data_IF_643289597998
#
_entry.id   IF_643289597998
#
_cell.length_a   1.000
_cell.length_b   1.000
_cell.length_c   1.000
_cell.angle_alpha   90.00
_cell.angle_beta   90.00
_cell.angle_gamma   90.00
#
_symmetry.space_group_name_H-M   'P 1'
#
loop_
_entity.id
_entity.type
_entity.pdbx_description
1 polymer ?
#
# COMPACT_ATOMS: atom_id res chain seq x y z
N UNK A 1 -2.89 -43.26 -24.79
CA UNK A 1 -1.72 -41.93 -24.83
C UNK A 1 -1.87 -42.20 -23.38
N UNK A 2 -1.18 -42.11 -22.56
CA UNK A 2 -0.74 -41.90 -21.14
C UNK A 2 -0.05 -41.30 -21.08
N UNK A 3 0.06 -40.34 -19.98
CA UNK A 3 0.59 -38.96 -19.55
C UNK A 3 1.41 -39.37 -17.76
N UNK A 4 2.39 -40.17 -17.79
CA UNK A 4 3.01 -40.40 -16.68
C UNK A 4 4.28 -38.68 -16.58
N UNK A 5 2.98 -37.68 -15.93
CA UNK A 5 4.14 -36.98 -14.96
C UNK A 5 4.00 -37.27 -13.82
N UNK A 6 5.41 -37.12 -14.05
CA UNK A 6 6.42 -37.67 -12.99
C UNK A 6 6.38 -36.33 -11.91
N UNK A 7 5.70 -36.66 -10.98
CA UNK A 7 5.78 -35.67 -9.50
C UNK A 7 7.26 -35.94 -9.23
N UNK A 8 8.08 -35.26 -9.79
CA UNK A 8 9.87 -35.89 -8.71
C UNK A 8 9.82 -34.86 -7.24
N UNK A 9 9.36 -35.75 -6.51
CA UNK A 9 9.40 -35.93 -4.89
C UNK A 9 11.30 -35.41 -4.95
N UNK A 10 12.11 -34.47 -5.10
CA UNK A 10 13.13 -33.95 -4.20
C UNK A 10 13.69 -34.54 -2.61
N UNK A 11 13.66 -35.42 -2.58
CA UNK A 11 14.32 -36.19 -0.79
C UNK A 11 15.78 -35.19 -0.80
N UNK A 12 15.09 -34.23 -0.21
CA UNK A 12 16.13 -33.91 1.06
C UNK A 12 17.55 -33.77 1.08
N UNK A 13 17.76 -32.81 0.79
CA UNK A 13 19.45 -32.28 1.13
C UNK A 13 19.74 -31.54 2.38
N UNK A 14 19.09 -31.95 3.23
CA UNK A 14 18.58 -31.73 5.11
C UNK A 14 19.52 -32.29 5.62
N UNK A 15 20.22 -33.29 5.47
CA UNK A 15 20.91 -34.40 6.21
C UNK A 15 22.36 -34.37 6.21
N UNK A 16 22.76 -32.72 5.81
CA UNK A 16 24.39 -32.45 6.33
C UNK A 16 24.04 -30.87 6.83
N UNK A 17 23.75 -30.87 8.08
CA UNK A 17 23.32 -29.51 8.79
C UNK A 17 24.85 -29.81 10.12
N UNK A 18 25.49 -29.51 10.05
CA UNK A 18 26.85 -29.13 10.84
C UNK A 18 26.40 -29.31 12.48
N UNK A 19 26.83 -29.30 13.04
CA UNK A 19 27.09 -29.18 14.74
C UNK A 19 27.58 -27.84 14.77
N UNK A 20 27.00 -27.45 15.61
CA UNK A 20 27.39 -25.63 16.45
C UNK A 20 28.53 -26.04 16.97
N UNK A 21 29.37 -24.88 16.73
CA UNK A 21 30.96 -24.67 16.76
C UNK A 21 30.96 -23.84 17.77
N UNK A 22 29.72 -23.75 18.98
CA UNK A 22 29.72 -23.24 20.14
C UNK A 22 30.38 -24.66 21.46
N UNK A 23 30.98 -24.54 21.77
CA UNK A 23 31.35 -25.27 23.12
C UNK A 23 30.81 -25.90 23.86
N UNK A 24 30.47 -27.20 24.11
CA UNK A 24 29.06 -28.11 24.45
C UNK A 24 27.75 -27.44 24.03
N UNK A 25 27.78 -27.45 22.42
CA UNK A 25 26.62 -27.14 21.77
C UNK A 25 26.17 -28.38 20.85
N UNK A 26 25.22 -29.56 21.24
CA UNK A 26 25.06 -30.13 20.40
C UNK A 26 24.21 -30.04 19.65
N UNK A 27 23.88 -28.83 18.98
CA UNK A 27 22.37 -28.72 18.39
C UNK A 27 22.95 -28.33 16.84
N UNK A 28 22.21 -29.31 15.91
CA UNK A 28 22.16 -28.76 14.50
C UNK A 28 22.53 -27.26 14.40
N UNK A 29 23.57 -26.77 12.92
CA UNK A 29 23.75 -25.52 12.38
C UNK A 29 22.41 -24.93 11.75
N UNK A 30 22.34 -23.83 11.60
CA UNK A 30 21.12 -23.31 11.05
C UNK A 30 20.96 -23.35 9.67
N UNK A 31 21.81 -23.88 8.77
CA UNK A 31 22.04 -24.53 7.81
C UNK A 31 23.42 -25.03 7.47
N UNK A 32 23.23 -25.75 6.63
CA UNK A 32 24.92 -26.36 5.96
C UNK A 32 26.02 -25.66 5.81
N UNK A 33 25.86 -24.31 5.96
CA UNK A 33 26.58 -23.61 5.31
C UNK A 33 26.69 -22.61 6.97
N UNK A 34 26.22 -22.43 7.77
CA UNK A 34 26.46 -21.94 8.88
C UNK A 34 27.02 -22.45 10.01
N UNK A 35 28.11 -21.43 11.11
CA UNK A 35 28.62 -22.95 11.85
C UNK A 35 27.85 -22.75 12.97
N UNK A 36 26.63 -21.99 13.56
CA UNK A 36 26.33 -21.28 14.49
C UNK A 36 24.32 -22.27 13.99
N UNK A 37 23.86 -23.28 15.58
CA UNK A 37 22.75 -23.19 15.65
C UNK A 37 21.78 -21.86 15.43
N UNK A 38 20.60 -22.02 15.49
CA UNK A 38 19.85 -21.16 15.67
C UNK A 38 19.75 -19.98 16.34
N UNK A 39 19.54 -20.80 17.36
CA UNK A 39 19.52 -19.88 19.07
C UNK A 39 20.90 -19.03 19.39
N UNK A 40 22.51 -19.71 19.00
CA UNK A 40 23.59 -18.96 19.26
C UNK A 40 23.77 -18.13 17.57
N UNK A 41 23.26 -18.52 16.57
CA UNK A 41 23.13 -17.12 15.91
C UNK A 41 22.22 -15.51 16.45
N UNK A 42 21.16 -16.01 16.59
CA UNK A 42 20.53 -15.08 17.48
C UNK A 42 21.15 -14.25 18.92
N UNK A 43 22.17 -15.10 19.33
CA UNK A 43 22.67 -14.28 20.38
C UNK A 43 23.58 -13.08 19.90
N UNK A 44 24.36 -13.69 19.00
CA UNK A 44 25.36 -12.70 18.30
C UNK A 44 25.06 -11.61 16.80
N UNK A 45 23.82 -11.64 16.45
CA UNK A 45 22.99 -10.85 15.72
C UNK A 45 22.49 -9.51 16.74
N UNK A 46 22.53 -10.20 17.86
CA UNK A 46 22.13 -9.44 19.10
C UNK A 46 23.02 -8.50 20.03
N UNK A 47 24.27 -8.98 19.17
CA UNK A 47 25.72 -8.36 20.16
C UNK A 47 26.24 -8.91 21.63
N UNK A 48 25.21 -10.23 21.89
CA UNK A 48 25.19 -10.64 23.23
C UNK A 48 26.41 -11.85 22.91
N UNK A 49 27.33 -11.84 24.00
CA UNK A 49 27.99 -13.27 23.91
C UNK A 49 27.13 -14.54 24.02
N UNK A 50 28.26 -15.79 22.97
CA UNK A 50 27.31 -16.91 23.08
C UNK A 50 27.80 -17.57 24.04
N UNK A 51 26.80 -17.54 24.39
CA UNK A 51 26.48 -18.38 26.22
C UNK A 51 25.73 -19.78 25.67
N UNK A 52 25.79 -20.55 27.14
CA UNK A 52 25.00 -22.01 26.69
C UNK A 52 23.69 -21.68 26.52
N UNK A 53 23.13 -22.54 25.70
CA UNK A 53 21.36 -22.45 25.47
C UNK A 53 20.87 -23.08 26.45
N UNK A 54 19.69 -22.24 27.07
CA UNK A 54 18.88 -23.15 27.98
C UNK A 54 18.42 -24.73 27.20
N UNK A 55 18.32 -25.93 27.85
CA UNK A 55 18.54 -27.25 27.71
C UNK A 55 16.66 -26.82 27.30
N UNK A 56 16.48 -27.69 26.34
CA UNK A 56 14.97 -27.93 25.77
C UNK A 56 14.62 -28.54 26.73
N UNK A 57 13.82 -28.30 27.62
CA UNK A 57 12.73 -29.33 28.46
C UNK A 57 12.24 -30.07 27.58
N UNK A 58 12.19 -31.26 27.37
CA UNK A 58 11.85 -32.29 26.04
C UNK A 58 10.63 -32.17 27.65
N UNK A 59 9.32 -33.24 27.01
CA UNK A 59 8.42 -33.78 27.82
C UNK A 59 7.47 -33.28 28.19
N UNK A 60 7.35 -32.04 28.61
CA UNK A 60 6.13 -31.40 29.43
C UNK A 60 4.99 -30.95 28.12
N UNK A 61 3.88 -31.72 27.95
CA UNK A 61 2.75 -31.14 27.47
C UNK A 61 2.10 -30.06 27.80
N UNK A 62 1.58 -29.03 27.13
CA UNK A 62 0.44 -28.33 27.22
C UNK A 62 -0.88 -28.89 28.90
N UNK A 63 -0.68 -28.62 29.88
CA UNK A 63 -1.95 -28.67 30.73
C UNK A 63 -3.40 -28.76 30.40
N UNK A 64 -3.97 -28.04 29.09
CA UNK A 64 -5.23 -27.91 28.79
C UNK A 64 -5.17 -29.00 27.81
N UNK A 65 -6.71 -29.99 27.84
CA UNK A 65 -6.91 -31.14 27.88
C UNK A 65 -6.70 -31.12 26.03
N UNK A 66 -6.34 -32.19 25.17
CA UNK A 66 -6.24 -31.98 23.89
C UNK A 66 -5.33 -30.81 23.35
N UNK A 67 -3.90 -30.27 23.82
CA UNK A 67 -3.17 -29.94 23.34
C UNK A 67 -1.89 -30.52 23.70
N UNK A 68 -1.56 -30.89 22.58
CA UNK A 68 0.16 -31.40 22.43
C UNK A 68 1.14 -30.38 22.43
N UNK A 69 1.14 -29.23 22.60
CA UNK A 69 2.02 -28.46 22.13
C UNK A 69 3.28 -28.16 23.56
N UNK A 70 4.29 -28.03 23.48
CA UNK A 70 5.22 -28.03 24.65
C UNK A 70 5.09 -26.81 25.22
N UNK A 71 5.07 -26.68 26.80
CA UNK A 71 4.85 -25.66 27.22
C UNK A 71 6.15 -25.36 28.09
N UNK A 72 6.19 -23.76 28.40
CA UNK A 72 7.18 -23.28 28.91
C UNK A 72 6.24 -22.66 30.51
N UNK A 73 6.49 -23.79 31.41
CA UNK A 73 5.61 -23.68 33.03
C UNK A 73 4.14 -24.95 32.88
N UNK A 74 3.34 -23.93 33.23
CA UNK A 74 1.74 -24.66 33.61
C UNK A 74 1.46 -25.00 31.67
N UNK A 75 1.46 -23.86 30.80
CA UNK A 75 0.27 -23.75 29.95
C UNK A 75 1.70 -23.72 28.66
N UNK A 76 1.03 -23.97 27.33
CA UNK A 76 1.68 -23.36 26.04
C UNK A 76 2.04 -21.93 25.89
N UNK A 77 2.54 -21.35 25.20
CA UNK A 77 2.77 -19.49 25.04
C UNK A 77 1.67 -19.31 24.44
N UNK A 78 0.99 -20.08 23.68
CA UNK A 78 -1.15 -19.60 23.60
C UNK A 78 -1.68 -19.76 24.23
N UNK A 79 -1.85 -20.91 25.02
CA UNK A 79 -2.59 -21.12 26.53
C UNK A 79 -2.23 -19.96 27.49
N UNK A 80 -0.63 -19.45 28.08
CA UNK A 80 -0.52 -18.56 28.83
C UNK A 80 -0.83 -17.58 28.06
N UNK A 81 -1.16 -17.03 27.29
CA UNK A 81 -1.37 -15.43 26.58
C UNK A 81 -2.79 -15.55 26.75
N UNK A 82 -3.68 -16.65 26.23
CA UNK A 82 -4.97 -16.47 26.76
C UNK A 82 -5.03 -16.49 28.68
N UNK A 83 -4.79 -16.60 29.21
CA UNK A 83 -4.86 -16.77 30.50
C UNK A 83 -4.65 -15.15 31.02
N UNK A 84 -3.60 -14.60 30.12
CA UNK A 84 -2.97 -13.39 30.89
C UNK A 84 -4.13 -12.23 29.58
N UNK A 85 -4.81 -12.87 28.99
CA UNK A 85 -5.70 -11.68 28.41
C UNK A 85 -7.14 -11.90 28.91
N UNK A 86 -7.46 -12.69 28.83
CA UNK A 86 -8.84 -13.45 29.15
C UNK A 86 -9.26 -13.92 30.68
N UNK A 87 -8.53 -14.36 31.36
CA UNK A 87 -7.90 -15.66 33.04
C UNK A 87 -8.46 -16.95 32.62
N UNK A 88 -8.96 -16.90 31.67
CA UNK A 88 -8.73 -18.58 31.19
C UNK A 88 -7.92 -19.21 30.14
N UNK A 89 -7.15 -20.54 30.19
CA UNK A 89 -6.48 -20.51 29.25
C UNK A 89 -7.17 -21.43 28.52
N UNK A 90 -8.19 -21.37 28.38
CA UNK A 90 -9.16 -22.38 27.04
C UNK A 90 -9.97 -21.80 26.76
N UNK A 91 -10.26 -20.05 27.00
CA UNK A 91 -10.90 -18.85 25.96
C UNK A 91 -10.54 -19.11 24.51
N UNK A 92 -11.80 -19.58 24.04
CA UNK A 92 -11.62 -19.21 22.63
C UNK A 92 -12.61 -18.20 21.93
N UNK A 93 -12.23 -16.83 21.57
CA UNK A 93 -13.34 -16.09 20.80
C UNK A 93 -13.23 -16.47 19.57
N UNK A 94 -14.26 -16.66 19.22
CA UNK A 94 -14.54 -16.87 17.74
C UNK A 94 -14.41 -15.74 16.87
N UNK A 95 -13.90 -15.79 15.48
CA UNK A 95 -13.87 -14.25 14.91
C UNK A 95 -14.76 -13.51 14.82
N UNK A 96 -15.86 -13.60 14.60
CA UNK A 96 -17.41 -13.06 14.70
C UNK A 96 -16.91 -12.31 16.11
N UNK A 97 -17.28 -12.49 17.01
CA UNK A 97 -17.51 -12.53 18.85
C UNK A 97 -16.06 -11.44 18.89
N UNK A 98 -14.98 -11.09 18.45
CA UNK A 98 -13.35 -10.49 18.93
C UNK A 98 -13.90 -9.15 18.03
N UNK A 99 -14.58 -8.41 19.59
CA UNK A 99 -14.57 -6.77 19.44
C UNK A 99 -12.93 -6.15 18.67
N UNK A 100 -12.68 -6.55 17.56
CA UNK A 100 -11.97 -5.55 16.75
C UNK A 100 -12.53 -3.82 16.85
N UNK A 101 -11.76 -2.76 17.54
CA UNK A 101 -12.23 -1.75 17.23
C UNK A 101 -12.41 -1.19 15.87
N UNK A 102 -13.49 -0.38 15.15
CA UNK A 102 -13.64 -0.03 14.09
C UNK A 102 -13.92 0.89 13.72
N UNK A 103 -13.50 2.05 12.25
CA UNK A 103 -13.68 2.98 12.14
C UNK A 103 -12.09 3.21 13.22
N UNK A 104 -12.34 5.10 13.45
CA UNK A 104 -11.46 5.78 13.91
C UNK A 104 -10.45 5.30 15.19
N UNK A 105 -11.59 4.33 15.79
CA UNK A 105 -10.76 3.50 16.99
C UNK A 105 -9.90 2.42 16.90
N UNK A 106 -9.72 2.26 15.80
CA UNK A 106 -8.65 1.12 15.09
C UNK A 106 -7.37 1.37 15.02
N UNK A 107 -6.52 0.80 15.82
CA UNK A 107 -5.44 1.53 16.06
C UNK A 107 -4.13 1.56 14.41
N UNK A 108 -5.09 0.88 13.40
CA UNK A 108 -4.18 0.76 12.08
C UNK A 108 -5.29 1.87 11.12
N UNK A 109 -6.26 2.49 12.14
CA UNK A 109 -7.03 3.90 11.00
C UNK A 109 -6.16 5.12 10.53
N UNK A 110 -6.49 5.27 8.91
CA UNK A 110 -6.06 6.59 8.15
C UNK A 110 -7.12 7.28 8.14
N UNK A 111 -6.52 8.61 8.79
CA UNK A 111 -7.61 9.52 8.26
C UNK A 111 -7.42 10.04 7.07
N UNK A 112 -6.53 9.79 6.30
CA UNK A 112 -6.47 10.13 4.85
C UNK A 112 -5.96 8.89 4.41
N UNK A 113 -7.24 8.23 3.93
CA UNK A 113 -6.78 6.29 3.24
C UNK A 113 -6.80 7.31 1.81
N UNK A 114 -5.82 6.61 0.97
CA UNK A 114 -5.81 6.52 -0.39
C UNK A 114 -6.91 6.14 -0.83
N UNK A 115 -7.01 5.75 -2.38
CA UNK A 115 -8.50 5.64 -3.26
C UNK A 115 -8.47 4.04 -2.72
N UNK A 116 -7.69 3.16 -2.55
CA UNK A 116 -8.14 1.63 -2.34
C UNK A 116 -8.65 1.36 -1.11
N UNK A 117 -8.05 2.16 0.03
CA UNK A 117 -8.84 2.05 1.09
C UNK A 117 -9.97 2.48 1.42
N UNK A 118 -9.91 3.92 0.77
CA UNK A 118 -11.78 4.51 1.20
C UNK A 118 -12.40 3.35 0.12
N UNK A 119 -12.50 3.12 -1.13
CA UNK A 119 -13.30 1.83 -1.78
C UNK A 119 -13.73 1.19 -0.45
N UNK A 120 -12.57 0.35 0.03
CA UNK A 120 -13.23 -0.42 1.05
C UNK A 120 -14.09 0.02 1.70
N UNK A 121 -13.63 1.57 2.54
CA UNK A 121 -14.97 1.91 3.51
C UNK A 121 -15.86 2.03 2.82
N UNK A 122 -15.85 2.68 1.65
CA UNK A 122 -17.38 3.40 0.70
C UNK A 122 -18.19 1.72 0.73
N UNK A 123 -17.47 0.94 0.77
CA UNK A 123 -18.37 -1.06 0.22
C UNK A 123 -19.13 -1.09 1.48
N UNK A 124 -18.32 -0.40 2.36
CA UNK A 124 -19.14 -0.50 4.15
C UNK A 124 -19.92 0.44 4.26
N UNK A 125 -20.01 1.22 3.82
CA UNK A 125 -20.76 2.61 4.13
C UNK A 125 -22.45 2.26 3.12
N UNK A 126 -22.10 2.39 1.98
CA UNK A 126 -23.25 2.03 0.71
C UNK A 126 -23.29 0.74 0.28
N UNK A 127 -22.85 -0.29 1.00
CA UNK A 127 -22.85 -1.63 0.35
C UNK A 127 -21.97 -2.45 -0.59
N UNK A 128 -22.65 -3.13 -1.06
CA UNK A 128 -22.00 -3.32 -2.71
C UNK A 128 -22.66 -3.02 -3.86
N UNK A 129 -21.45 -2.25 -4.78
CA UNK A 129 -21.98 -1.76 -5.52
C UNK A 129 -23.55 -2.25 -6.85
N UNK A 130 -23.08 -3.72 -6.60
CA UNK A 130 -24.06 -4.71 -7.34
C UNK A 130 -25.99 -4.63 -6.60
N UNK A 131 -25.73 -4.12 -5.50
CA UNK A 131 -27.11 -3.71 -5.03
C UNK A 131 -27.80 -2.76 -6.06
N UNK A 132 -27.62 -1.86 -6.85
CA UNK A 132 -27.74 -1.12 -7.18
C UNK A 132 -27.46 -0.68 -8.77
N UNK A 133 -28.91 -0.35 -9.28
CA UNK A 133 -28.33 0.30 -10.72
C UNK A 133 -27.45 1.29 -11.06
N UNK A 134 -26.91 0.58 -12.24
CA UNK A 134 -26.13 1.54 -12.89
C UNK A 134 -26.45 2.98 -13.32
N UNK A 135 -26.06 3.82 -12.91
CA UNK A 135 -26.82 5.24 -12.64
C UNK A 135 -26.21 5.58 -14.21
N UNK A 136 -25.64 5.37 -15.54
CA UNK A 136 -25.31 5.38 -17.18
C UNK A 136 -26.57 4.82 -18.08
N UNK A 137 -26.64 3.43 -17.65
CA UNK A 137 -27.28 2.70 -18.21
C UNK A 137 -28.37 1.72 -17.80
N UNK A 138 -28.54 2.09 -16.53
CA UNK A 138 -29.86 1.64 -15.67
C UNK A 138 -29.35 -0.12 -15.50
N UNK A 139 -28.83 -0.65 -16.43
CA UNK A 139 -28.20 -2.10 -15.76
C UNK A 139 -27.18 -2.82 -14.29
N UNK A 140 -27.33 -3.29 -14.13
CA UNK A 140 -26.60 -4.16 -12.71
C UNK A 140 -25.28 -3.26 -12.86
N UNK A 141 -25.06 -2.72 -11.72
CA UNK A 141 -23.78 -1.85 -11.22
C UNK A 141 -22.85 -3.09 -10.74
N UNK A 142 -21.54 -2.87 -10.91
CA UNK A 142 -20.46 -3.47 -10.54
C UNK A 142 -19.57 -2.90 -9.52
N UNK A 143 -19.30 -1.37 -9.64
CA UNK A 143 -18.26 -0.86 -8.86
C UNK A 143 -18.84 0.64 -8.95
N UNK A 144 -18.26 1.35 -7.63
CA UNK A 144 -18.21 2.16 -7.67
C UNK A 144 -17.22 3.64 -8.29
N UNK A 145 -17.78 4.31 -9.16
CA UNK A 145 -17.05 5.15 -9.34
C UNK A 145 -16.90 6.32 -9.01
N UNK A 146 -15.98 7.35 -8.69
CA UNK A 146 -15.75 8.41 -8.15
C UNK A 146 -16.15 10.12 -9.84
N UNK A 147 -17.18 10.28 -8.85
CA UNK A 147 -18.08 11.01 -9.74
C UNK A 147 -17.91 12.74 -9.29
N UNK A 148 -17.05 13.02 -8.19
CA UNK A 148 -16.97 14.37 -7.78
C UNK A 148 -16.01 15.45 -8.28
N UNK A 149 -16.05 16.09 -8.21
CA UNK A 149 -15.17 17.32 -8.96
C UNK A 149 -13.55 17.56 -8.84
N UNK A 150 -13.25 17.03 -7.79
CA UNK A 150 -11.71 17.39 -7.24
C UNK A 150 -10.78 17.14 -8.33
N UNK A 151 -10.55 18.91 -8.25
CA UNK A 151 -8.67 19.23 -8.89
C UNK A 151 -7.86 18.90 -8.02
N UNK A 152 -7.00 17.74 -8.36
CA UNK A 152 -5.87 17.76 -7.32
C UNK A 152 -4.73 16.32 -8.30
N UNK A 153 -3.66 16.42 -7.38
CA UNK A 153 -3.44 14.88 -7.55
C UNK A 153 -3.55 13.89 -7.01
N UNK A 154 -4.34 13.83 -6.06
CA UNK A 154 -5.52 13.31 -5.36
C UNK A 154 -6.86 12.79 -6.35
N UNK A 155 -7.35 12.47 -7.19
CA UNK A 155 -8.16 12.11 -8.34
C UNK A 155 -9.32 11.90 -6.96
N UNK A 156 -9.54 11.81 -6.11
CA UNK A 156 -10.72 11.48 -4.74
C UNK A 156 -11.46 12.13 -4.10
N UNK A 157 -12.41 12.36 -3.13
CA UNK A 157 -12.67 12.28 -2.31
C UNK A 157 -12.97 11.46 -1.08
N UNK A 158 -13.47 11.48 0.32
CA UNK A 158 -13.54 11.21 0.84
C UNK A 158 -15.20 11.31 1.23
N UNK A 159 -15.37 12.18 0.53
CA UNK A 159 -17.66 11.93 0.72
C UNK A 159 -17.98 10.82 -0.06
N UNK A 160 -19.02 9.99 0.80
CA UNK A 160 -19.33 8.97 -0.24
C UNK A 160 -20.72 9.29 -0.56
N UNK A 161 -21.12 10.20 -1.44
CA UNK A 161 -21.95 10.98 -2.28
C UNK A 161 -21.34 11.47 -3.30
N UNK A 162 -20.24 11.80 -3.42
CA UNK A 162 -19.13 12.21 -4.43
C UNK A 162 -19.05 10.48 -5.57
N UNK A 163 -19.20 9.29 -5.26
CA UNK A 163 -19.48 7.86 -5.62
C UNK A 163 -20.80 7.89 -6.22
N UNK A 164 -20.72 6.83 -7.31
CA UNK A 164 -22.17 6.76 -8.24
C UNK A 164 -21.70 4.94 -8.46
N UNK A 165 -22.83 4.34 -8.24
CA UNK A 165 -22.57 2.85 -8.20
C UNK A 165 -22.70 2.51 -10.17
N UNK A 166 -21.49 1.88 -11.01
CA UNK A 166 -21.43 1.84 -12.39
C UNK A 166 -21.31 0.34 -12.75
N UNK A 167 -22.13 -0.11 -13.72
CA UNK A 167 -21.18 -1.07 -14.38
C UNK A 167 -20.02 -0.73 -14.58
N UNK A 168 -19.04 -2.13 -14.90
CA UNK A 168 -17.87 -2.21 -15.61
C UNK A 168 -17.55 -1.34 -17.42
N UNK A 169 -18.13 -1.41 -17.93
CA UNK A 169 -18.27 -0.87 -19.12
C UNK A 169 -18.54 0.72 -19.00
N UNK A 170 -19.54 1.22 -18.17
CA UNK A 170 -19.88 2.57 -17.83
C UNK A 170 -19.06 3.23 -17.38
N UNK A 171 -18.10 2.11 -16.40
CA UNK A 171 -17.17 3.04 -15.45
C UNK A 171 -15.76 3.59 -16.55
N UNK A 172 -15.05 1.99 -16.86
CA UNK A 172 -13.95 2.20 -17.61
C UNK A 172 -14.33 3.76 -18.95
N UNK A 173 -15.50 3.32 -19.29
CA UNK A 173 -15.58 4.96 -20.31
C UNK A 173 -16.32 6.54 -19.60
N UNK A 174 -16.60 6.17 -18.34
CA UNK A 174 -16.09 7.54 -17.39
C UNK A 174 -15.01 7.65 -16.97
N UNK A 175 -13.61 7.23 -16.86
CA UNK A 175 -12.42 7.41 -16.16
C UNK A 175 -11.88 7.91 -17.95
N UNK A 176 -12.51 7.17 -19.33
CA UNK A 176 -11.64 7.61 -20.30
C UNK A 176 -11.78 9.02 -20.20
N UNK A 177 -13.05 9.20 -20.57
CA UNK A 177 -14.05 10.34 -20.71
C UNK A 177 -13.51 11.94 -20.10
N UNK A 178 -12.94 11.43 -18.45
CA UNK A 178 -12.20 12.05 -17.81
C UNK A 178 -10.75 12.55 -17.56
N UNK A 179 -10.09 11.74 -18.23
CA UNK A 179 -8.81 11.85 -18.76
C UNK A 179 -8.58 12.00 -20.21
N UNK A 180 -9.71 12.25 -20.72
CA UNK A 180 -9.32 13.06 -22.10
C UNK A 180 -10.31 14.43 -22.21
N UNK A 181 -11.05 14.61 -20.42
CA UNK A 181 -11.02 16.01 -20.77
C UNK A 181 -9.88 16.90 -19.64
N UNK A 182 -9.01 16.02 -19.17
CA UNK A 182 -8.00 16.55 -18.77
C UNK A 182 -6.77 16.35 -19.83
N UNK A 183 -6.72 15.82 -21.34
CA UNK A 183 -5.55 16.22 -22.12
C UNK A 183 -6.57 17.09 -23.04
N UNK A 184 -8.13 17.24 -22.98
CA UNK A 184 -8.57 18.70 -24.34
C UNK A 184 -8.24 19.72 -23.41
N UNK A 185 -8.26 20.06 -21.50
CA UNK A 185 -8.61 21.34 -21.00
C UNK A 185 -7.15 21.47 -22.21
N UNK A 186 -7.47 22.74 -22.75
CA UNK A 186 -5.70 23.51 -23.12
C UNK A 186 -5.22 23.86 -21.85
N UNK A 187 -3.79 23.48 -21.68
CA UNK A 187 -2.82 24.15 -20.25
C UNK A 187 -3.38 25.68 -19.89
N UNK A 188 -4.46 25.49 -18.80
CA UNK A 188 -5.37 26.97 -18.53
C UNK A 188 -4.04 27.42 -17.74
N UNK A 189 -3.07 27.06 -17.19
CA UNK A 189 -1.54 27.49 -16.53
C UNK A 189 -0.28 27.86 -17.33
N UNK A 190 -0.59 27.86 -18.76
CA UNK A 190 0.69 28.04 -19.33
C UNK A 190 0.32 29.26 -20.81
N UNK A 191 -1.26 29.16 -21.50
CA UNK A 191 -1.48 29.35 -22.75
C UNK A 191 -2.19 31.13 -22.47
N UNK A 192 -2.23 31.28 -21.27
CA UNK A 192 -3.43 32.75 -21.12
C UNK A 192 -2.62 33.83 -21.03
N UNK A 193 -0.84 33.91 -20.53
CA UNK A 193 -0.27 34.83 -20.69
C UNK A 193 0.77 34.62 -21.81
N UNK A 194 0.81 33.79 -22.30
CA UNK A 194 1.25 33.58 -24.23
C UNK A 194 0.78 35.08 -24.53
N UNK A 195 -0.65 34.40 -25.14
CA UNK A 195 -1.36 35.62 -26.15
C UNK A 195 -1.28 36.83 -25.58
N UNK A 196 -1.32 37.28 -24.38
CA UNK A 196 -1.70 38.39 -23.73
C UNK A 196 0.23 38.81 -23.61
N UNK A 197 1.20 38.13 -23.05
CA UNK A 197 2.08 38.10 -23.83
C UNK A 197 3.11 39.11 -24.78
N UNK A 198 2.27 38.10 -25.68
CA UNK A 198 2.76 38.35 -27.16
C UNK A 198 2.32 40.04 -27.60
N UNK A 199 1.02 40.22 -27.33
CA UNK A 199 0.40 41.62 -27.28
C UNK A 199 0.88 42.91 -26.56
N UNK A 200 1.58 42.25 -25.11
CA UNK A 200 1.93 42.99 -24.56
C UNK A 200 3.53 43.55 -25.19
N UNK A 201 4.05 42.27 -25.47
CA UNK A 201 5.43 42.72 -26.61
C UNK A 201 5.00 43.89 -27.94
N UNK A 202 4.21 43.35 -28.93
CA UNK A 202 3.78 44.13 -29.95
C UNK A 202 3.48 45.45 -29.87
N UNK A 203 2.45 45.96 -28.39
CA UNK A 203 2.57 47.00 -27.79
C UNK A 203 3.53 47.77 -27.29
N UNK A 204 4.99 47.38 -27.48
CA UNK A 204 5.98 47.99 -27.10
C UNK A 204 7.12 47.48 -26.13
N UNK A 205 6.14 47.02 -24.99
CA UNK A 205 6.81 46.46 -23.61
C UNK A 205 7.60 45.71 -23.66
N UNK A 206 8.75 45.97 -22.90
CA UNK A 206 10.32 44.75 -23.13
C UNK A 206 9.41 43.51 -22.12
N UNK A 207 10.62 42.49 -22.67
CA UNK A 207 10.56 41.08 -21.84
C UNK A 207 10.87 41.14 -20.57
N UNK A 208 11.35 41.97 -19.85
CA UNK A 208 11.33 42.31 -18.79
C UNK A 208 9.98 42.82 -17.63
N UNK A 209 9.72 43.74 -18.87
CA UNK A 209 7.94 44.91 -18.01
C UNK A 209 7.39 43.43 -18.21
N UNK A 210 6.75 42.48 -19.15
CA UNK A 210 6.01 41.33 -19.44
C UNK A 210 6.68 40.37 -18.62
N UNK A 211 7.83 39.83 -18.23
CA UNK A 211 8.07 39.43 -16.88
C UNK A 211 7.65 39.56 -15.90
N UNK A 212 7.73 41.12 -15.22
CA UNK A 212 7.11 41.36 -14.02
C UNK A 212 5.71 41.10 -14.06
N UNK A 213 5.70 41.50 -15.00
CA UNK A 213 3.58 41.40 -14.48
C UNK A 213 3.10 39.67 -14.76
N UNK A 214 3.31 38.89 -15.41
CA UNK A 214 3.09 37.58 -15.65
C UNK A 214 3.96 36.74 -14.13
N UNK A 215 4.86 37.15 -14.01
CA UNK A 215 5.58 36.04 -12.85
C UNK A 215 6.80 35.54 -13.25
N UNK A 216 7.07 35.44 -14.63
CA UNK A 216 8.22 34.90 -15.57
C UNK A 216 9.49 35.56 -15.10
N UNK A 217 10.63 34.38 -15.28
CA UNK A 217 11.52 35.46 -15.88
C UNK A 217 11.72 35.83 -17.40
N UNK A 218 12.34 36.96 -17.60
CA UNK A 218 12.40 37.48 -18.82
C UNK A 218 13.41 36.71 -19.71
N UNK A 219 14.17 36.06 -19.55
CA UNK A 219 14.54 35.12 -20.38
C UNK A 219 13.34 34.12 -20.67
N UNK A 220 12.68 33.38 -20.06
CA UNK A 220 11.79 32.84 -20.48
C UNK A 220 10.73 33.52 -21.14
N UNK A 221 10.42 34.80 -21.46
CA UNK A 221 9.55 35.13 -22.05
C UNK A 221 10.37 35.18 -23.18
N UNK A 222 11.32 35.75 -23.85
CA UNK A 222 12.05 36.19 -25.08
C UNK A 222 12.26 34.69 -25.32
N UNK A 223 12.43 33.94 -24.88
CA UNK A 223 12.40 31.61 -25.18
C UNK A 223 11.31 31.47 -25.67
N UNK A 224 9.81 31.65 -24.99
CA UNK A 224 8.93 31.81 -25.77
C UNK A 224 8.26 32.48 -26.86
N UNK A 225 8.55 34.22 -27.05
CA UNK A 225 8.12 34.90 -27.76
C UNK A 225 8.75 34.39 -29.17
N UNK A 226 10.09 34.26 -29.13
CA UNK A 226 10.58 33.45 -30.60
C UNK A 226 10.41 32.41 -31.09
N UNK A 227 10.16 31.16 -30.12
CA UNK A 227 9.33 30.00 -30.50
C UNK A 227 8.09 30.31 -30.88
N UNK A 228 7.21 31.17 -30.83
CA UNK A 228 5.95 31.42 -31.49
C UNK A 228 6.25 32.24 -32.74
N UNK A 229 7.53 32.66 -33.03
CA UNK A 229 7.50 33.63 -34.55
C UNK A 229 7.36 35.10 -34.09
N UNK A 230 7.37 35.05 -32.99
CA UNK A 230 7.45 36.92 -32.78
C UNK A 230 8.82 37.36 -33.07
N UNK A 231 8.93 38.03 -34.57
CA UNK A 231 10.50 39.18 -34.85
C UNK A 231 10.93 39.79 -33.47
N UNK A 232 11.86 39.61 -32.92
CA UNK A 232 12.35 40.31 -31.70
C UNK A 232 13.24 41.70 -32.20
N UNK A 233 13.01 42.77 -31.39
CA UNK A 233 13.50 44.06 -31.65
C UNK A 233 15.10 43.73 -31.02
N UNK A 234 15.70 45.04 -32.02
CA UNK A 234 17.17 45.34 -31.46
C UNK A 234 17.93 45.56 -30.77
N UNK A 235 18.69 45.10 -29.98
CA UNK A 235 18.98 45.11 -28.72
C UNK A 235 19.86 46.72 -28.89
N UNK A 236 18.89 47.59 -28.08
CA UNK A 236 19.63 49.31 -28.40
C UNK A 236 20.75 48.89 -27.20
#
# INVERSE_FOLDING_TARGET
MEDPSANGLRLGSDDMRRTCVVDGCDRTSRSSRAELCEGHYYQQRRGRPLTPLRPHIEGTTCAIDGCDKTRRGKFCSMHEARLKRHGDPSTVIAPSERAMPSGPDHPNWIDEPDYFVWHQRLRKIKGSASIHRCTRCDGPAQHWAYVGDAQGPLAYETNPDAYAPMCHPCHKAFDTERRDWKVQQPARRGAHWLDRGIEMYESGRSCAQIGAEVGKNPTSVWRLLVKNGVKMRPRR
#
